data_IF_413117112900
#
_entry.id   IF_413117112900
#
_cell.length_a   1.000
_cell.length_b   1.000
_cell.length_c   1.000
_cell.angle_alpha   90.00
_cell.angle_beta   90.00
_cell.angle_gamma   90.00
#
_symmetry.space_group_name_H-M   'P 1'
#
loop_
_entity.id
_entity.type
_entity.pdbx_description
1 polymer ?
#
# COMPACT_ATOMS: atom_id res chain seq x y z
N UNK A 1 20.99 -47.21 9.97
CA UNK A 1 20.31 -46.30 10.80
C UNK A 1 19.66 -46.86 11.81
N UNK A 2 19.53 -47.04 13.32
CA UNK A 2 18.63 -47.72 13.63
C UNK A 2 17.49 -47.29 14.04
N UNK A 3 16.29 -47.94 14.40
CA UNK A 3 15.23 -47.62 14.45
C UNK A 3 14.84 -46.55 15.92
N UNK A 4 16.03 -47.11 16.62
CA UNK A 4 16.14 -45.86 17.77
C UNK A 4 16.88 -44.76 17.89
N UNK A 5 17.77 -44.80 17.06
CA UNK A 5 18.45 -43.46 16.22
C UNK A 5 17.39 -42.76 15.60
N UNK A 6 16.16 -43.16 14.81
CA UNK A 6 15.65 -42.33 14.05
C UNK A 6 14.25 -41.37 15.23
N UNK A 7 14.15 -42.27 16.11
CA UNK A 7 13.28 -41.77 17.30
C UNK A 7 14.02 -40.92 18.05
N UNK A 8 15.19 -40.43 18.14
CA UNK A 8 15.80 -39.75 19.26
C UNK A 8 16.16 -38.47 18.05
N UNK A 9 16.40 -38.49 16.81
CA UNK A 9 16.40 -37.53 15.76
C UNK A 9 14.95 -36.86 15.66
N UNK A 10 14.00 -37.66 15.65
CA UNK A 10 12.62 -36.79 15.81
C UNK A 10 12.03 -36.21 16.86
N UNK A 11 12.24 -36.70 18.27
CA UNK A 11 12.25 -36.09 19.20
C UNK A 11 12.97 -34.68 19.10
N UNK A 12 14.09 -35.06 18.75
CA UNK A 12 15.11 -33.23 18.94
C UNK A 12 14.67 -32.40 17.60
N UNK A 13 13.87 -32.56 16.72
CA UNK A 13 13.79 -32.13 15.87
C UNK A 13 12.17 -31.42 16.40
N UNK A 14 11.58 -32.37 16.89
CA UNK A 14 10.07 -31.39 17.81
C UNK A 14 10.69 -31.03 18.84
N UNK A 15 11.57 -31.00 19.63
CA UNK A 15 11.51 -30.16 20.77
C UNK A 15 12.33 -28.52 20.52
N UNK A 16 13.12 -28.88 19.36
CA UNK A 16 13.69 -27.75 18.75
C UNK A 16 12.51 -26.71 18.12
N UNK A 17 11.49 -27.10 17.62
CA UNK A 17 10.48 -26.84 16.43
C UNK A 17 9.75 -26.29 18.15
N UNK A 18 8.64 -26.72 18.90
CA UNK A 18 8.44 -26.49 20.20
C UNK A 18 9.33 -24.67 20.99
N UNK A 19 10.40 -25.25 21.12
CA UNK A 19 11.35 -24.24 21.66
C UNK A 19 11.49 -22.66 20.63
N UNK A 20 11.66 -22.84 19.35
CA UNK A 20 11.66 -21.32 18.53
C UNK A 20 9.69 -21.41 18.50
N UNK A 21 9.01 -21.74 18.70
CA UNK A 21 7.87 -20.84 18.85
C UNK A 21 7.27 -20.62 19.52
N UNK A 22 8.10 -21.14 21.03
CA UNK A 22 7.68 -20.53 22.43
C UNK A 22 8.36 -19.35 22.71
N UNK A 23 9.83 -18.97 21.58
CA UNK A 23 10.28 -18.06 22.17
C UNK A 23 10.47 -16.55 21.67
N UNK A 24 9.38 -17.20 20.04
CA UNK A 24 8.73 -16.17 19.46
C UNK A 24 7.72 -14.89 20.05
N UNK A 25 7.05 -15.60 20.94
CA UNK A 25 5.34 -14.63 21.64
C UNK A 25 6.63 -13.78 22.29
N UNK A 26 7.14 -12.85 22.31
CA UNK A 26 7.50 -11.28 23.08
C UNK A 26 6.71 -10.34 22.31
N UNK A 27 5.46 -9.92 23.03
CA UNK A 27 4.51 -8.51 22.63
C UNK A 27 5.68 -8.13 22.49
N UNK A 28 5.48 -7.38 21.16
CA UNK A 28 6.02 -5.84 20.91
C UNK A 28 5.72 -4.92 21.74
N UNK A 29 6.07 -4.27 23.07
CA UNK A 29 5.53 -2.95 23.50
C UNK A 29 6.62 -2.01 22.34
N UNK A 30 5.37 -1.08 21.83
CA UNK A 30 6.31 -0.32 21.07
C UNK A 30 6.76 0.86 22.26
N UNK A 31 7.88 0.88 22.04
CA UNK A 31 8.86 1.76 22.57
C UNK A 31 9.17 3.24 22.55
N UNK A 32 8.02 3.27 20.79
CA UNK A 32 7.98 4.38 20.64
C UNK A 32 6.47 5.44 20.31
N UNK A 33 6.28 6.66 20.86
CA UNK A 33 5.34 6.97 20.89
C UNK A 33 4.46 7.04 19.07
N UNK A 34 3.31 6.81 19.04
CA UNK A 34 2.92 7.06 18.04
C UNK A 34 3.31 7.85 16.76
N UNK A 35 3.85 8.11 15.48
CA UNK A 35 4.27 9.39 15.08
C UNK A 35 3.27 10.31 14.93
N UNK A 36 2.92 11.43 15.26
CA UNK A 36 2.11 12.47 15.57
C UNK A 36 1.94 12.79 13.86
N UNK A 37 0.54 12.42 13.58
CA UNK A 37 -0.27 12.58 12.19
C UNK A 37 0.03 14.03 11.99
N UNK A 38 1.06 14.75 11.84
CA UNK A 38 1.12 16.36 11.16
C UNK A 38 0.18 16.03 10.11
N UNK A 39 -0.92 16.85 9.88
CA UNK A 39 -1.71 17.10 8.57
C UNK A 39 -0.52 17.53 7.26
N UNK A 40 -0.51 16.56 6.66
CA UNK A 40 0.31 17.38 5.26
C UNK A 40 0.18 18.66 4.98
N UNK A 41 0.80 19.66 4.64
CA UNK A 41 0.41 21.34 4.25
C UNK A 41 -0.44 20.96 3.33
N UNK A 42 -1.92 21.97 3.26
CA UNK A 42 -2.80 21.77 2.14
C UNK A 42 -1.93 21.92 0.64
N UNK A 43 -0.89 22.54 0.51
CA UNK A 43 -0.50 23.04 -0.49
C UNK A 43 0.15 21.80 -1.98
N UNK A 44 0.21 20.62 -1.42
CA UNK A 44 0.44 19.11 -2.12
C UNK A 44 -0.70 18.22 -2.64
N UNK A 45 -1.68 18.45 -1.79
CA UNK A 45 -2.49 17.57 -2.14
C UNK A 45 -3.25 17.49 -3.89
N UNK A 46 -3.46 18.49 -4.23
CA UNK A 46 -4.24 18.56 -5.61
C UNK A 46 -3.20 19.13 -6.53
N UNK A 47 -2.16 18.39 -7.31
CA UNK A 47 -1.58 18.78 -8.74
C UNK A 47 -2.30 18.47 -9.54
N UNK A 48 -3.40 17.71 -10.33
CA UNK A 48 -3.53 17.59 -11.53
C UNK A 48 -5.11 17.82 -11.36
N UNK A 49 -5.96 17.97 -12.71
CA UNK A 49 -7.23 17.83 -12.84
C UNK A 49 -7.85 16.12 -12.86
N UNK A 50 -8.71 15.81 -12.41
CA UNK A 50 -9.33 14.75 -12.86
C UNK A 50 -9.16 14.39 -14.23
N UNK A 51 -8.94 13.09 -14.57
CA UNK A 51 -8.52 12.70 -15.88
C UNK A 51 -7.62 13.31 -17.10
N UNK A 52 -6.17 14.00 -15.83
CA UNK A 52 -5.30 13.65 -16.44
C UNK A 52 -4.28 12.44 -16.64
N UNK A 53 -4.61 11.54 -15.74
CA UNK A 53 -3.99 10.37 -15.70
C UNK A 53 -5.01 9.69 -16.59
N UNK A 54 -3.82 8.42 -17.35
CA UNK A 54 -4.19 7.80 -18.49
C UNK A 54 -4.28 6.42 -18.19
N UNK A 55 -5.32 5.32 -19.14
CA UNK A 55 -5.53 4.44 -18.97
C UNK A 55 -4.99 3.44 -18.65
N UNK A 56 -4.37 2.59 -17.94
CA UNK A 56 -3.49 1.36 -17.35
C UNK A 56 -3.38 0.71 -19.20
N UNK A 57 -4.55 0.59 -19.90
CA UNK A 57 -4.78 -0.05 -20.87
C UNK A 57 -4.28 0.40 -22.49
N UNK A 58 -3.95 1.92 -22.38
CA UNK A 58 -3.40 2.78 -23.01
C UNK A 58 -1.70 1.84 -23.28
N UNK A 59 -0.94 2.26 -21.95
CA UNK A 59 -0.07 1.16 -22.20
C UNK A 59 0.29 0.00 -22.43
N UNK A 60 -0.90 -0.76 -22.06
CA UNK A 60 -1.33 -2.24 -22.69
C UNK A 60 -1.45 -2.71 -23.93
N UNK A 61 -1.66 -1.32 -25.07
CA UNK A 61 -1.91 -1.53 -26.20
C UNK A 61 -0.44 -1.91 -27.04
N UNK A 62 0.74 -1.33 -26.14
CA UNK A 62 1.76 -1.91 -26.42
C UNK A 62 3.21 -2.70 -25.91
N UNK A 63 2.76 -2.54 -24.44
CA UNK A 63 3.33 -2.96 -23.22
C UNK A 63 2.52 -4.44 -22.57
N UNK A 64 1.97 -4.99 -23.62
CA UNK A 64 1.16 -6.54 -23.32
C UNK A 64 1.83 -7.50 -22.06
N UNK A 65 2.75 -7.80 -21.98
CA UNK A 65 3.32 -8.22 -20.75
C UNK A 65 3.57 -7.51 -19.34
N UNK A 66 3.81 -6.43 -19.89
CA UNK A 66 4.03 -5.87 -18.67
C UNK A 66 2.78 -5.17 -18.02
N UNK A 67 1.64 -4.54 -19.03
CA UNK A 67 0.48 -4.46 -19.11
C UNK A 67 -0.30 -5.62 -17.77
N UNK A 68 0.00 -7.03 -18.22
CA UNK A 68 0.01 -8.65 -17.62
C UNK A 68 -0.14 -8.60 -16.53
N UNK A 69 1.37 -8.34 -16.16
CA UNK A 69 2.29 -8.61 -14.73
C UNK A 69 1.37 -7.47 -14.16
N UNK A 70 1.40 -6.66 -14.36
CA UNK A 70 1.00 -5.49 -13.61
C UNK A 70 -0.56 -5.37 -12.90
N UNK A 71 -1.46 -6.15 -13.84
CA UNK A 71 -2.98 -6.40 -13.79
C UNK A 71 -3.60 -7.27 -12.66
N UNK A 72 -2.61 -8.64 -12.49
CA UNK A 72 -2.05 -9.80 -11.52
C UNK A 72 -1.42 -9.18 -10.20
N UNK A 73 -0.45 -7.57 -9.65
CA UNK A 73 -0.04 -7.24 -9.11
C UNK A 73 -0.94 -6.83 -7.97
N UNK A 74 -0.94 -6.61 -6.47
CA UNK A 74 -1.00 -5.89 -5.54
C UNK A 74 -0.61 -4.53 -5.57
N UNK A 75 0.02 -3.36 -6.66
CA UNK A 75 -0.31 -2.84 -6.69
C UNK A 75 -1.52 -1.98 -8.05
N UNK A 76 -1.85 -2.89 -8.55
CA UNK A 76 -2.82 -2.63 -9.64
C UNK A 76 -4.07 -2.92 -8.42
N UNK A 77 -4.13 -3.47 -7.43
CA UNK A 77 -5.58 -3.82 -6.45
C UNK A 77 -5.27 -2.74 -5.43
N UNK A 78 -4.59 -1.67 -5.48
CA UNK A 78 -3.53 -0.96 -4.05
C UNK A 78 -5.06 -0.74 -3.33
N UNK A 79 -6.05 -0.18 -4.31
CA UNK A 79 -7.36 0.60 -3.53
C UNK A 79 -8.34 -0.70 -3.45
N UNK A 80 -8.00 -1.66 -4.15
CA UNK A 80 -9.74 -2.59 -4.26
C UNK A 80 -9.51 -3.51 -3.59
N UNK A 81 -8.43 -3.79 -3.38
CA UNK A 81 -7.61 -5.22 -2.32
C UNK A 81 -8.36 -5.56 -0.95
N UNK A 82 -9.33 -6.53 -0.91
CA UNK A 82 -10.07 -7.34 0.31
C UNK A 82 -8.87 -6.92 1.30
N UNK A 83 -8.03 -6.94 2.02
CA UNK A 83 -7.20 -7.28 2.92
C UNK A 83 -7.11 -5.65 3.06
N UNK A 84 -6.63 -5.11 1.90
CA UNK A 84 -6.57 -3.45 2.27
C UNK A 84 -7.94 -2.68 2.86
N UNK A 85 -9.29 -2.61 2.32
CA UNK A 85 -9.89 -2.39 2.58
C UNK A 85 -10.28 -2.54 3.78
N UNK A 86 -10.31 -3.93 4.66
CA UNK A 86 -10.51 -4.21 6.10
C UNK A 86 -9.86 -3.41 6.89
N UNK A 87 -8.40 -3.01 6.50
CA UNK A 87 -7.88 -2.41 7.36
C UNK A 87 -7.87 -1.16 6.90
N UNK A 88 -7.99 -0.73 5.96
CA UNK A 88 -8.40 0.73 5.51
C UNK A 88 -9.73 1.67 6.60
N UNK A 89 -10.83 0.13 6.66
CA UNK A 89 -11.81 0.77 7.42
C UNK A 89 -11.94 1.04 8.45
N UNK A 90 -11.09 0.28 9.45
CA UNK A 90 -10.65 -0.43 10.68
C UNK A 90 -9.90 1.06 10.96
N UNK A 91 -8.78 1.66 10.13
CA UNK A 91 -7.68 2.47 10.50
C UNK A 91 -9.17 4.11 10.36
N UNK A 92 -9.63 4.02 9.08
CA UNK A 92 -11.03 5.22 8.99
C UNK A 92 -11.68 4.87 10.85
N UNK A 93 -12.52 4.11 11.37
CA UNK A 93 -13.10 4.30 12.03
C UNK A 93 -12.82 4.64 13.67
N UNK A 94 -10.96 3.97 14.09
CA UNK A 94 -10.44 4.36 14.83
C UNK A 94 -9.93 5.56 14.73
N UNK A 95 -9.58 5.85 13.72
CA UNK A 95 -9.12 7.57 13.47
C UNK A 95 -10.19 8.39 13.32
N UNK A 96 -11.20 8.31 13.42
CA UNK A 96 -12.53 9.74 13.06
C UNK A 96 -11.41 9.73 11.62
N UNK A 97 -11.71 8.95 10.53
CA UNK A 97 -10.91 9.47 9.98
C UNK A 97 -9.92 9.98 9.30
N UNK A 98 -9.09 10.30 10.55
CA UNK A 98 -7.94 10.99 10.25
C UNK A 98 -6.66 10.55 9.56
N UNK A 99 -7.04 8.97 8.92
CA UNK A 99 -5.66 8.56 8.11
C UNK A 99 -6.02 8.79 7.14
N UNK A 100 -7.59 8.88 6.69
CA UNK A 100 -7.69 8.68 5.13
C UNK A 100 -6.70 9.64 4.37
N UNK A 101 -6.76 10.19 4.15
CA UNK A 101 -5.88 11.14 2.70
C UNK A 101 -4.12 10.26 2.94
N UNK A 102 -3.41 9.74 4.42
CA UNK A 102 -2.57 8.87 4.51
C UNK A 102 -2.38 7.36 3.70
N UNK A 103 -3.65 7.14 3.52
CA UNK A 103 -3.87 5.91 2.84
C UNK A 103 -3.42 6.25 1.61
N UNK A 104 -4.75 6.80 1.05
CA UNK A 104 -5.11 7.75 -0.19
C UNK A 104 -3.77 8.05 -0.93
N UNK A 105 -2.73 8.48 -0.28
CA UNK A 105 -1.53 9.02 -1.41
C UNK A 105 -1.16 8.01 -1.82
N UNK A 106 -0.68 6.30 -1.34
CA UNK A 106 -0.29 5.31 -1.62
C UNK A 106 -1.07 4.08 -2.20
N UNK A 107 -2.34 4.16 -2.00
CA UNK A 107 -3.29 2.90 -2.06
C UNK A 107 -4.52 3.83 -3.24
N UNK A 108 -4.52 4.72 -3.76
CA UNK A 108 -5.25 5.66 -4.65
C UNK A 108 -4.38 6.85 -5.14
N UNK A 109 -3.43 7.11 -5.60
CA UNK A 109 -2.09 7.86 -6.21
C UNK A 109 -2.89 8.68 -6.96
N UNK A 110 -3.91 8.32 -7.57
CA UNK A 110 -4.48 9.48 -8.75
C UNK A 110 -5.48 10.13 -8.39
N UNK A 111 -6.72 9.17 -7.26
CA UNK A 111 -7.41 10.38 -6.97
C UNK A 111 -7.14 10.80 -5.51
N UNK A 112 -6.34 10.68 -5.17
CA UNK A 112 -5.08 11.75 -3.96
C UNK A 112 -4.76 12.92 -4.72
N UNK A 113 -4.09 12.96 -5.90
CA UNK A 113 -3.68 13.91 -6.56
C UNK A 113 -4.25 14.62 -7.22
N UNK A 114 -5.23 14.22 -7.42
CA UNK A 114 -6.51 14.74 -8.64
C UNK A 114 -7.81 15.35 -7.69
N UNK A 115 -7.56 15.28 -6.02
CA UNK A 115 -8.58 15.89 -5.04
C UNK A 115 -9.86 15.05 -5.18
N UNK A 116 -9.90 13.65 -5.56
CA UNK A 116 -11.07 13.07 -5.46
C UNK A 116 -11.31 12.46 -4.21
N UNK A 117 -10.17 12.29 -2.91
CA UNK A 117 -10.31 11.89 -1.84
C UNK A 117 -9.95 13.63 -0.81
N UNK A 118 -10.98 13.78 -0.16
CA UNK A 118 -11.76 12.82 0.54
C UNK A 118 -13.09 12.92 -0.10
N UNK A 119 -14.24 12.38 -0.71
CA UNK A 119 -14.26 11.14 0.67
C UNK A 119 -14.02 10.14 0.45
N UNK A 120 -13.80 9.41 1.85
CA UNK A 120 -12.77 8.29 1.44
C UNK A 120 -13.82 6.56 1.50
N UNK A 121 -14.23 6.81 0.75
CA UNK A 121 -15.84 5.59 -0.01
C UNK A 121 -15.29 5.02 -1.13
N UNK A 122 -14.33 6.09 -1.59
CA UNK A 122 -14.37 5.83 -3.54
C UNK A 122 -15.36 6.52 -3.86
N UNK A 123 -16.24 7.10 -3.81
CA UNK A 123 -17.45 7.39 -4.68
C UNK A 123 -17.30 8.59 -5.71
N UNK A 124 -16.40 9.49 -5.16
CA UNK A 124 -15.69 10.12 -6.28
C UNK A 124 -14.83 9.74 -7.59
N UNK A 125 -14.37 8.74 -7.42
CA UNK A 125 -13.41 8.30 -8.47
C UNK A 125 -13.66 8.05 -9.63
N UNK A 126 -13.13 8.77 -10.50
CA UNK A 126 -13.24 8.33 -11.98
C UNK A 126 -12.82 6.71 -12.28
N UNK A 127 -13.14 6.81 -13.73
CA UNK A 127 -12.40 5.65 -14.39
C UNK A 127 -11.00 5.09 -13.93
N UNK A 128 -9.96 6.12 -14.08
CA UNK A 128 -8.39 5.72 -13.36
C UNK A 128 -8.50 5.67 -12.20
N UNK A 129 -9.14 7.01 -11.33
CA UNK A 129 -8.57 6.76 -9.82
C UNK A 129 -8.83 5.44 -9.09
N UNK A 130 -9.75 4.40 -9.27
CA UNK A 130 -9.97 3.32 -8.90
C UNK A 130 -8.65 2.05 -9.01
N UNK A 131 -7.85 2.60 -10.02
CA UNK A 131 -6.94 1.36 -10.95
C UNK A 131 -5.67 1.30 -10.02
N UNK A 132 -5.54 1.61 -8.79
CA UNK A 132 -4.65 1.44 -7.74
C UNK A 132 -3.13 2.59 -8.18
N UNK A 133 -1.99 1.44 -7.95
CA UNK A 133 -0.74 2.27 -8.51
C UNK A 133 -0.78 2.48 -10.34
N UNK A 134 -1.43 2.62 -10.76
CA UNK A 134 -1.16 2.10 -12.40
C UNK A 134 0.19 2.75 -13.12
N UNK A 135 -0.03 2.79 -14.41
CA UNK A 135 1.24 3.06 -15.27
C UNK A 135 1.65 4.36 -15.51
N UNK A 136 0.55 5.42 -15.27
CA UNK A 136 1.14 7.01 -15.48
C UNK A 136 1.51 7.14 -14.62
N UNK A 137 0.91 7.25 -13.14
CA UNK A 137 1.12 7.87 -12.06
C UNK A 137 2.65 7.10 -11.69
N UNK A 138 3.29 5.88 -11.60
CA UNK A 138 4.52 5.49 -11.31
C UNK A 138 5.18 6.08 -12.53
N UNK A 139 5.19 5.84 -13.85
CA UNK A 139 5.83 6.72 -14.65
C UNK A 139 6.17 8.45 -14.67
N UNK A 140 5.19 9.11 -13.93
CA UNK A 140 5.05 10.39 -13.63
C UNK A 140 6.17 10.60 -12.74
N UNK A 141 6.55 9.97 -11.76
CA UNK A 141 7.46 10.27 -10.27
C UNK A 141 8.71 10.76 -11.04
N UNK A 142 8.91 12.03 -10.80
CA UNK A 142 10.01 12.87 -11.45
C UNK A 142 11.64 12.54 -10.17
N UNK A 143 10.89 12.64 -8.85
CA UNK A 143 11.81 12.89 -7.71
C UNK A 143 11.06 11.99 -6.97
N UNK A 144 12.24 11.36 -5.43
CA UNK A 144 11.51 10.96 -3.99
C UNK A 144 12.54 11.55 -3.41
N UNK A 145 11.75 13.10 -3.00
CA UNK A 145 12.71 13.98 -1.90
C UNK A 145 12.88 13.51 -0.18
N UNK A 146 12.22 12.65 -0.07
CA UNK A 146 11.70 12.20 1.51
C UNK A 146 11.25 10.52 1.39
N UNK A 147 12.08 10.12 2.36
CA UNK A 147 12.20 8.56 2.63
C UNK A 147 11.22 7.73 3.61
N UNK A 148 10.03 8.33 4.66
CA UNK A 148 9.20 8.19 5.52
C UNK A 148 7.95 8.98 5.22
N UNK A 149 6.88 8.56 5.71
CA UNK A 149 5.35 8.96 5.34
C UNK A 149 5.21 10.28 5.50
N UNK A 150 4.43 10.67 4.56
CA UNK A 150 4.53 12.06 4.11
C UNK A 150 5.85 12.25 2.77
N UNK A 151 5.38 11.40 1.59
CA UNK A 151 6.38 11.20 0.55
C UNK A 151 5.61 12.88 -0.20
N UNK A 152 6.74 14.03 -0.01
CA UNK A 152 6.76 15.12 -0.82
C UNK A 152 7.28 14.26 -2.13
N UNK A 153 6.45 13.69 -2.81
CA UNK A 153 6.82 13.29 -4.40
C UNK A 153 6.42 14.75 -5.13
N UNK A 154 7.54 15.29 -6.06
CA UNK A 154 7.22 16.02 -6.92
C UNK A 154 6.64 14.76 -8.28
N UNK A 155 5.64 15.46 -8.78
CA UNK A 155 5.17 14.40 -9.64
C UNK A 155 5.05 15.82 -11.09
N UNK A 156 5.85 15.91 -11.78
CA UNK A 156 5.87 16.71 -12.77
C UNK A 156 5.65 16.03 -14.11
N UNK A 157 4.80 17.07 -14.79
CA UNK A 157 5.15 16.66 -16.42
C UNK A 157 5.55 17.52 -17.11
N UNK A 158 6.64 17.32 -17.88
CA UNK A 158 6.87 18.51 -18.89
C UNK A 158 6.16 18.55 -19.52
#
# INVERSE_FOLDING_TARGET
>A
MSLKQYHMLLAYFILLFLAVNLTGCRPRVATEPPPVLVPPEPAQAVLFAPGDFQDPAVCGACHTEIYQAWSGSKHASAWVGELFQADFQQALAETDGAVGALCGECHAPVAFRTGQLPPFDGSEFDEISGRGISCDFCHTVTEVTEKFNNLKQEVSRL
#
